data_IF_480310597788
#
_entry.id   IF_480310597788
#
_cell.length_a   1.000
_cell.length_b   1.000
_cell.length_c   1.000
_cell.angle_alpha   90.00
_cell.angle_beta   90.00
_cell.angle_gamma   90.00
#
_symmetry.space_group_name_H-M   'P 1'
#
loop_
_entity.id
_entity.type
_entity.pdbx_description
1 polymer ?
#
# COMPACT_ATOMS: atom_id res chain seq x y z
N UNK A 1 -65.44 -20.30 21.72
CA UNK A 1 -64.77 -20.78 22.38
C UNK A 1 -64.11 -20.07 21.53
N UNK A 2 -63.17 -18.83 21.99
CA UNK A 2 -62.92 -17.72 21.15
C UNK A 2 -61.19 -17.59 21.37
N UNK A 3 -60.68 -18.12 20.29
CA UNK A 3 -58.86 -17.88 20.12
C UNK A 3 -58.42 -16.83 20.16
N UNK A 4 -57.33 -16.03 21.03
CA UNK A 4 -56.74 -14.96 20.86
C UNK A 4 -55.60 -15.26 20.11
N UNK A 5 -55.24 -14.21 19.20
CA UNK A 5 -53.86 -14.77 18.28
C UNK A 5 -52.80 -14.58 19.29
N UNK A 6 -51.62 -15.25 19.47
CA UNK A 6 -50.10 -14.83 19.58
C UNK A 6 -49.94 -14.12 18.94
N UNK A 7 -49.19 -12.74 19.44
CA UNK A 7 -48.21 -11.63 18.86
C UNK A 7 -47.23 -11.99 18.84
N UNK A 8 -46.54 -12.31 17.66
CA UNK A 8 -45.09 -12.61 17.66
C UNK A 8 -44.34 -11.18 17.52
N UNK A 9 -43.29 -11.36 18.29
CA UNK A 9 -41.97 -10.65 19.00
C UNK A 9 -40.99 -10.17 17.91
N UNK A 10 -41.27 -9.21 17.16
CA UNK A 10 -40.08 -9.56 16.39
C UNK A 10 -38.45 -9.39 17.17
N UNK A 11 -37.84 -10.36 16.22
CA UNK A 11 -36.60 -10.51 16.90
C UNK A 11 -35.78 -9.63 16.83
N UNK A 12 -34.88 -9.04 17.45
CA UNK A 12 -33.80 -7.80 17.06
C UNK A 12 -32.75 -8.52 16.69
N UNK A 13 -32.68 -8.37 14.99
CA UNK A 13 -31.55 -8.34 13.92
C UNK A 13 -29.98 -7.77 14.83
N UNK A 14 -28.88 -8.20 15.43
CA UNK A 14 -27.41 -7.76 16.07
C UNK A 14 -27.65 -6.51 15.14
N UNK A 15 -27.00 -5.49 15.16
CA UNK A 15 -25.83 -4.76 14.13
C UNK A 15 -24.61 -5.10 13.77
N UNK A 16 -24.32 -5.16 12.97
CA UNK A 16 -22.72 -5.64 12.85
C UNK A 16 -22.12 -4.31 13.62
N UNK A 17 -21.18 -5.76 14.22
CA UNK A 17 -20.02 -5.11 14.99
C UNK A 17 -18.71 -4.62 14.08
N UNK A 18 -19.05 -3.27 14.11
CA UNK A 18 -17.76 -2.51 13.51
C UNK A 18 -16.58 -2.90 14.37
N UNK A 19 -15.77 -3.21 14.03
CA UNK A 19 -14.61 -4.01 14.63
C UNK A 19 -13.67 -2.79 14.95
N UNK A 20 -13.80 -1.89 15.54
CA UNK A 20 -12.94 -0.96 15.65
C UNK A 20 -11.02 -1.10 16.04
N UNK A 21 -10.73 -1.20 15.69
CA UNK A 21 -8.91 -1.38 15.35
C UNK A 21 -8.35 -0.32 16.31
N UNK A 22 -8.57 -0.25 17.76
CA UNK A 22 -8.04 -0.06 18.30
C UNK A 22 -6.42 -0.79 19.14
N UNK A 23 -5.19 -0.38 19.10
CA UNK A 23 -4.23 -0.79 19.36
C UNK A 23 -4.50 -1.15 21.12
N UNK A 24 -4.25 -2.43 21.55
CA UNK A 24 -4.16 -2.51 22.57
C UNK A 24 -3.07 -1.45 23.39
N UNK A 25 -2.94 -1.08 24.37
CA UNK A 25 -2.36 0.32 24.58
C UNK A 25 -1.13 -0.22 25.19
N UNK A 26 -1.07 -1.34 25.82
CA UNK A 26 0.26 -2.53 25.95
C UNK A 26 1.03 -3.72 25.33
N UNK A 27 0.54 -3.87 23.76
CA UNK A 27 1.05 -4.49 23.13
C UNK A 27 2.00 -4.30 21.82
N UNK A 28 3.29 -4.11 21.96
CA UNK A 28 4.47 -3.37 21.41
C UNK A 28 5.77 -3.86 21.06
N UNK A 29 5.99 -3.84 19.84
CA UNK A 29 7.13 -4.54 19.27
C UNK A 29 8.53 -3.39 19.03
N UNK A 30 9.57 -4.64 19.29
CA UNK A 30 10.70 -3.98 18.72
C UNK A 30 11.31 -4.74 17.74
N UNK A 31 11.70 -4.40 16.62
CA UNK A 31 12.53 -4.92 15.23
C UNK A 31 14.12 -5.28 16.74
N UNK A 32 15.05 -6.03 16.74
CA UNK A 32 16.36 -6.67 16.59
C UNK A 32 17.06 -7.01 15.72
N UNK A 33 16.50 -8.26 14.56
CA UNK A 33 17.49 -8.60 13.77
C UNK A 33 16.91 -9.60 12.39
N UNK A 34 17.18 -9.42 11.24
CA UNK A 34 17.27 -10.42 10.39
C UNK A 34 18.04 -11.33 10.85
N UNK A 35 17.29 -12.65 11.34
CA UNK A 35 18.16 -14.21 11.61
C UNK A 35 18.74 -14.83 9.92
N UNK A 36 17.61 -14.89 8.92
CA UNK A 36 18.18 -14.79 7.70
C UNK A 36 17.30 -13.69 7.01
N UNK A 37 17.88 -13.97 5.18
CA UNK A 37 17.66 -12.98 4.45
C UNK A 37 17.92 -11.76 4.89
N UNK A 38 18.89 -10.92 4.95
CA UNK A 38 19.29 -9.76 5.13
C UNK A 38 18.61 -8.55 4.00
N UNK A 39 18.28 -6.80 4.30
CA UNK A 39 17.80 -6.18 3.31
C UNK A 39 18.30 -6.07 2.37
N UNK A 40 18.33 -6.67 1.40
CA UNK A 40 18.54 -6.28 -0.38
C UNK A 40 19.33 -7.31 -0.67
N UNK A 41 19.04 -8.89 0.02
CA UNK A 41 19.34 -10.27 -0.33
C UNK A 41 18.76 -10.95 -1.75
N UNK A 42 19.84 -11.19 -2.68
CA UNK A 42 19.41 -11.57 -4.21
C UNK A 42 18.85 -12.81 -4.46
N UNK A 43 18.01 -13.16 -5.35
CA UNK A 43 17.35 -14.66 -5.66
C UNK A 43 17.34 -14.41 -6.50
N UNK A 44 16.99 -15.58 -7.26
CA UNK A 44 16.72 -16.02 -8.33
C UNK A 44 15.47 -15.96 -8.68
N UNK A 45 14.83 -16.10 -9.82
CA UNK A 45 13.70 -15.67 -10.43
C UNK A 45 12.96 -17.33 -9.50
N UNK A 46 11.42 -17.09 -8.90
CA UNK A 46 10.74 -18.07 -8.35
C UNK A 46 11.52 -18.93 -7.20
N UNK A 47 12.60 -18.52 -6.94
CA UNK A 47 13.52 -18.99 -5.53
C UNK A 47 13.06 -19.31 -4.68
N UNK A 48 12.70 -20.57 -3.51
CA UNK A 48 11.99 -20.63 -2.32
C UNK A 48 13.24 -20.22 -1.00
N UNK A 49 12.86 -19.09 -0.35
CA UNK A 49 13.11 -18.96 0.78
C UNK A 49 12.57 -18.95 2.24
N UNK A 50 13.19 -19.21 3.00
CA UNK A 50 12.54 -18.49 4.29
C UNK A 50 12.86 -17.33 5.19
N UNK A 51 12.35 -16.91 5.48
CA UNK A 51 12.58 -15.15 6.27
C UNK A 51 12.16 -15.44 7.64
N UNK A 52 13.28 -14.75 8.48
CA UNK A 52 13.05 -15.23 9.82
C UNK A 52 13.30 -13.80 10.30
N UNK A 53 12.82 -13.31 11.36
CA UNK A 53 12.91 -12.18 11.63
C UNK A 53 12.90 -12.25 13.44
N UNK A 54 13.87 -11.93 14.19
CA UNK A 54 13.91 -11.72 15.91
C UNK A 54 13.57 -10.33 16.01
N UNK A 55 12.12 -10.83 16.97
CA UNK A 55 11.18 -9.64 17.24
C UNK A 55 11.24 -9.54 19.02
N UNK A 56 11.43 -8.57 19.58
CA UNK A 56 11.04 -8.60 21.43
C UNK A 56 9.78 -8.01 21.86
N UNK A 57 9.00 -8.47 22.39
CA UNK A 57 8.22 -8.00 23.66
C UNK A 57 8.94 -6.63 23.96
N UNK A 58 8.28 -5.49 24.15
CA UNK A 58 8.89 -4.39 24.82
C UNK A 58 7.33 -3.38 24.87
N UNK A 59 6.00 -4.68 25.36
CA UNK A 59 5.05 -4.07 25.52
C UNK A 59 5.13 -4.41 27.07
N UNK A 60 3.74 -3.84 27.53
CA UNK A 60 3.68 -4.29 29.43
C UNK A 60 2.45 -5.37 29.48
N UNK A 61 2.33 -6.14 28.31
CA UNK A 61 1.64 -7.71 27.72
C UNK A 61 1.88 -8.73 27.70
N UNK A 62 2.10 -9.64 28.18
CA UNK A 62 2.53 -11.10 27.36
C UNK A 62 1.62 -11.24 26.33
N UNK A 63 2.49 -11.49 25.21
CA UNK A 63 2.08 -12.21 23.71
C UNK A 63 1.26 -13.66 24.19
N UNK A 64 0.01 -13.65 23.83
CA UNK A 64 -0.27 -15.18 23.57
C UNK A 64 0.13 -15.70 22.93
N UNK A 65 0.05 -17.56 22.42
CA UNK A 65 0.11 -17.84 21.44
C UNK A 65 -0.96 -17.94 20.80
N UNK A 66 -2.24 -17.18 20.52
CA UNK A 66 -3.21 -17.02 19.89
C UNK A 66 -3.16 -15.62 19.22
N UNK A 67 -1.58 -15.30 19.27
CA UNK A 67 -1.27 -13.80 18.57
C UNK A 67 -0.65 -14.40 17.33
N UNK A 68 -0.48 -13.93 16.13
CA UNK A 68 0.13 -14.23 14.89
C UNK A 68 0.45 -13.14 14.25
N UNK A 69 1.81 -13.06 13.39
CA UNK A 69 2.47 -12.08 12.76
C UNK A 69 1.39 -12.21 11.51
N UNK A 70 1.08 -11.34 11.01
CA UNK A 70 0.46 -11.26 9.70
C UNK A 70 0.83 -10.40 8.59
N UNK A 71 0.64 -10.75 7.47
CA UNK A 71 1.20 -9.74 5.94
C UNK A 71 0.10 -8.45 6.06
N UNK A 72 0.92 -7.64 6.06
CA UNK A 72 -0.06 -6.38 6.43
C UNK A 72 -0.10 -5.16 4.86
N UNK A 73 1.31 -5.16 4.16
CA UNK A 73 0.92 -4.86 2.70
C UNK A 73 2.52 -5.34 1.89
N UNK A 74 2.34 -4.47 0.60
CA UNK A 74 3.51 -4.54 0.02
C UNK A 74 3.33 -5.52 -1.00
N UNK A 75 4.52 -6.36 -1.43
CA UNK A 75 4.93 -7.95 -1.75
C UNK A 75 5.02 -8.89 -1.20
N UNK A 76 4.09 -10.02 -1.23
CA UNK A 76 3.82 -11.24 -0.39
C UNK A 76 4.49 -12.17 -0.39
N UNK A 77 5.28 -12.68 -1.81
CA UNK A 77 6.45 -13.20 -2.09
C UNK A 77 5.56 -14.71 -2.14
N UNK A 78 4.30 -14.61 -2.11
CA UNK A 78 3.60 -16.32 -1.80
C UNK A 78 4.18 -16.60 -0.37
N UNK A 79 3.31 -16.08 0.52
CA UNK A 79 3.67 -16.32 2.23
C UNK A 79 2.59 -16.28 2.26
N UNK A 80 2.48 -17.14 3.45
CA UNK A 80 0.96 -17.14 3.74
C UNK A 80 0.68 -15.97 4.62
N UNK A 81 -0.66 -15.61 4.31
CA UNK A 81 -1.45 -13.97 5.35
C UNK A 81 -1.22 -14.22 6.83
N UNK A 82 -0.98 -15.14 7.35
CA UNK A 82 -1.09 -15.07 8.67
C UNK A 82 0.03 -16.47 9.09
N UNK A 83 1.00 -15.91 10.72
CA UNK A 83 1.87 -17.17 10.83
C UNK A 83 1.46 -17.16 12.32
N UNK A 84 1.17 -18.30 13.04
CA UNK A 84 0.82 -18.53 14.77
C UNK A 84 2.14 -18.50 15.30
N UNK A 85 2.24 -17.74 16.26
CA UNK A 85 2.95 -18.18 17.70
C UNK A 85 3.02 -19.43 17.72
N UNK A 86 4.43 -19.76 17.83
CA UNK A 86 5.14 -21.03 18.28
C UNK A 86 5.31 -21.27 20.18
N UNK A 87 4.99 -19.81 20.51
CA UNK A 87 4.76 -19.66 22.08
C UNK A 87 4.53 -18.78 22.27
N UNK A 88 4.33 -18.85 23.88
CA UNK A 88 4.02 -16.88 24.35
C UNK A 88 5.37 -16.47 24.73
N UNK A 89 5.42 -15.28 24.15
CA UNK A 89 6.21 -14.27 24.53
C UNK A 89 6.28 -13.20 25.70
N UNK A 90 6.68 -13.57 26.99
CA UNK A 90 6.78 -12.48 28.07
C UNK A 90 7.36 -11.09 28.03
N UNK A 91 7.25 -9.91 28.37
CA UNK A 91 7.38 -8.89 28.52
C UNK A 91 8.88 -8.56 28.76
N UNK A 92 9.83 -8.30 27.57
CA UNK A 92 11.01 -8.03 27.44
C UNK A 92 11.77 -9.46 26.65
N UNK A 93 11.27 -10.23 26.49
CA UNK A 93 11.50 -11.96 25.92
C UNK A 93 11.37 -11.42 24.11
N UNK A 94 12.20 -12.65 23.55
CA UNK A 94 12.58 -12.19 21.88
C UNK A 94 11.57 -13.61 21.16
N UNK A 95 11.33 -13.23 19.92
CA UNK A 95 10.72 -14.76 19.58
C UNK A 95 11.48 -14.51 18.28
N UNK A 96 11.27 -15.89 17.74
CA UNK A 96 12.34 -15.71 16.12
C UNK A 96 11.25 -16.48 15.43
N UNK A 97 10.20 -15.58 14.15
CA UNK A 97 9.23 -16.18 13.49
C UNK A 97 9.83 -16.29 11.79
N UNK A 98 9.86 -17.43 11.67
CA UNK A 98 9.84 -17.80 10.15
C UNK A 98 9.01 -17.77 9.14
N UNK A 99 8.92 -17.56 7.94
CA UNK A 99 7.82 -17.44 6.69
C UNK A 99 8.50 -18.18 5.82
N UNK A 100 7.95 -19.10 4.81
CA UNK A 100 8.54 -19.27 3.80
C UNK A 100 7.91 -18.23 2.96
N UNK A 101 8.64 -18.14 2.08
CA UNK A 101 8.02 -17.38 0.50
C UNK A 101 9.01 -17.93 -0.87
N UNK A 102 8.77 -17.27 -1.14
CA UNK A 102 8.51 -17.19 -2.92
C UNK A 102 9.38 -16.04 -3.94
N UNK A 103 10.43 -16.24 -4.31
CA UNK A 103 11.28 -14.60 -4.82
C UNK A 103 9.85 -14.77 -6.26
N UNK A 104 9.50 -13.47 -6.59
CA UNK A 104 8.82 -12.94 -7.51
C UNK A 104 9.72 -13.48 -9.03
N UNK A 105 8.66 -13.51 -9.87
CA UNK A 105 9.09 -14.37 -11.37
C UNK A 105 10.00 -13.01 -12.07
N UNK A 106 9.55 -11.85 -11.66
CA UNK A 106 10.25 -10.60 -12.79
C UNK A 106 11.72 -10.60 -11.67
N UNK A 107 12.56 -9.66 -12.56
CA UNK A 107 13.22 -9.23 -11.94
C UNK A 107 13.19 -8.01 -11.42
N UNK A 108 13.77 -7.78 -9.79
CA UNK A 108 13.39 -6.31 -9.59
C UNK A 108 13.44 -6.49 -8.04
N UNK A 109 12.91 -5.29 -7.53
CA UNK A 109 13.47 -4.89 -5.69
C UNK A 109 11.92 -4.83 -4.96
N UNK A 110 11.54 -6.16 -4.08
CA UNK A 110 10.62 -6.27 -3.55
C UNK A 110 10.74 -6.35 -2.50
N UNK A 111 9.63 -5.59 -1.70
CA UNK A 111 9.39 -5.76 -0.46
C UNK A 111 8.39 -5.54 0.19
N UNK A 112 8.19 -6.45 1.45
CA UNK A 112 6.65 -6.90 1.94
C UNK A 112 6.65 -6.59 4.08
N UNK A 113 5.34 -6.40 3.80
CA UNK A 113 5.19 -5.58 5.15
C UNK A 113 4.44 -6.47 5.65
N UNK A 114 4.82 -6.71 7.38
CA UNK A 114 4.43 -7.16 8.44
C UNK A 114 4.35 -6.43 9.95
N UNK A 115 3.39 -7.06 10.51
CA UNK A 115 2.69 -6.99 11.57
C UNK A 115 2.17 -7.50 12.45
N UNK A 116 2.17 -7.67 14.02
CA UNK A 116 1.62 -8.69 14.93
C UNK A 116 -0.04 -8.20 14.78
N UNK A 117 -0.70 -9.41 15.11
CA UNK A 117 -2.68 -9.09 15.38
C UNK A 117 -2.04 -9.77 16.80
N UNK A 118 -3.23 -9.50 17.81
CA UNK A 118 -3.43 -10.11 19.02
C UNK A 118 -4.85 -10.54 19.17
N UNK A 119 -5.00 -11.61 20.39
CA UNK A 119 -6.45 -12.13 20.29
C UNK A 119 -7.84 -11.51 20.33
N UNK A 120 -7.62 -10.02 20.29
CA UNK A 120 -8.82 -9.29 20.24
C UNK A 120 -9.10 -9.05 18.53
N UNK A 121 -7.98 -9.28 17.55
CA UNK A 121 -7.71 -8.81 16.21
C UNK A 121 -6.87 -7.35 15.66
N UNK A 122 -6.93 -6.67 16.93
CA UNK A 122 -6.18 -5.28 16.72
C UNK A 122 -4.89 -5.75 16.09
N UNK A 123 -3.95 -4.93 15.47
CA UNK A 123 -3.04 -5.25 14.88
C UNK A 123 -2.12 -3.56 15.95
N UNK A 124 -0.75 -4.67 16.22
CA UNK A 124 0.09 -3.68 16.51
C UNK A 124 1.48 -3.98 15.81
N UNK A 125 3.07 -3.31 16.06
CA UNK A 125 3.95 -2.70 15.06
C UNK A 125 5.36 -2.45 16.15
N UNK A 126 6.33 -1.98 15.29
CA UNK A 126 7.29 -1.43 16.00
C UNK A 126 7.05 0.20 15.99
N UNK A 127 8.05 0.75 16.86
CA UNK A 127 7.92 2.15 17.03
C UNK A 127 7.67 2.89 17.85
N UNK A 128 7.42 4.02 18.58
CA UNK A 128 7.04 4.26 19.63
C UNK A 128 5.53 4.02 19.78
N UNK A 129 4.54 4.10 19.00
CA UNK A 129 3.22 3.93 18.80
C UNK A 129 2.53 2.88 18.53
N UNK A 130 3.68 1.90 18.48
CA UNK A 130 3.50 -0.04 18.08
C UNK A 130 2.91 0.24 16.72
N UNK A 131 2.78 0.95 15.97
CA UNK A 131 1.27 0.97 14.56
C UNK A 131 2.57 0.89 13.30
N UNK A 132 4.07 0.66 13.39
CA UNK A 132 4.73 0.57 11.90
C UNK A 132 4.95 -1.04 11.79
N UNK A 133 4.90 -1.38 10.62
CA UNK A 133 5.31 -2.46 9.84
C UNK A 133 6.85 -2.37 10.16
N UNK A 134 6.80 -3.42 10.26
CA UNK A 134 8.59 -4.33 9.84
C UNK A 134 8.39 -4.65 8.46
N UNK A 135 9.47 -5.41 7.82
CA UNK A 135 9.71 -5.93 6.35
C UNK A 135 10.77 -7.08 5.36
N UNK A 136 10.61 -7.57 4.96
CA UNK A 136 11.18 -7.93 4.39
C UNK A 136 11.81 -7.15 3.01
N UNK A 137 13.17 -7.40 2.50
CA UNK A 137 13.28 -6.70 1.38
C UNK A 137 14.27 -7.61 0.71
N UNK A 138 14.14 -7.90 -0.70
CA UNK A 138 15.00 -8.61 -1.74
C UNK A 138 14.88 -8.09 -3.26
N UNK A 139 15.78 -8.53 -3.70
CA UNK A 139 16.07 -8.45 -4.89
C UNK A 139 16.33 -9.58 -5.47
N UNK A 140 15.19 -9.71 -7.35
CA UNK A 140 15.46 -10.42 -7.96
C UNK A 140 16.26 -10.18 -9.42
N UNK A 141 17.15 -10.98 -9.69
CA UNK A 141 17.97 -11.13 -10.43
C UNK A 141 17.79 -11.44 -11.87
N UNK A 142 17.72 -10.40 -12.90
CA UNK A 142 17.13 -10.98 -14.04
C UNK A 142 18.20 -12.04 -14.59
N UNK A 143 17.36 -13.28 -16.13
CA UNK A 143 18.22 -13.78 -16.20
C UNK A 143 19.53 -13.17 -17.08
N UNK A 144 20.54 -13.96 -16.47
CA UNK A 144 22.27 -13.79 -16.86
C UNK A 144 22.36 -13.96 -18.30
N UNK A 145 22.03 -12.95 -19.44
CA UNK A 145 22.44 -13.40 -20.91
C UNK A 145 23.99 -14.03 -20.78
N UNK A 146 24.39 -14.88 -20.84
CA UNK A 146 25.70 -15.20 -21.38
C UNK A 146 25.64 -14.52 -23.09
N UNK A 147 27.21 -13.87 -22.97
CA UNK A 147 27.23 -13.08 -24.53
C UNK A 147 27.41 -14.63 -25.35
N UNK A 148 26.52 -14.85 -26.22
CA UNK A 148 26.22 -16.15 -27.32
C UNK A 148 26.68 -14.78 -28.60
N UNK A 149 27.60 -15.16 -29.40
CA UNK A 149 28.11 -15.15 -30.76
C UNK A 149 27.62 -14.02 -31.54
N UNK A 150 28.33 -13.44 -32.38
CA UNK A 150 27.64 -12.43 -33.30
C UNK A 150 26.33 -12.56 -33.92
N UNK A 151 25.18 -11.89 -34.02
CA UNK A 151 24.27 -11.22 -34.73
C UNK A 151 24.20 -10.79 -35.61
N UNK A 152 23.40 -11.73 -36.83
CA UNK A 152 23.47 -11.27 -38.10
C UNK A 152 22.49 -10.02 -37.81
N UNK A 153 22.93 -9.19 -38.68
CA UNK A 153 22.30 -7.60 -39.44
C UNK A 153 21.13 -7.74 -40.25
N UNK A 154 19.94 -7.59 -39.41
CA UNK A 154 18.93 -6.88 -40.56
C UNK A 154 18.75 -5.87 -40.99
N UNK A 155 18.16 -5.63 -42.40
CA UNK A 155 18.38 -4.78 -43.76
C UNK A 155 16.93 -3.84 -43.11
N UNK A 156 17.11 -2.57 -43.18
CA UNK A 156 15.99 -1.77 -42.99
C UNK A 156 15.09 -1.89 -44.09
N UNK A 157 13.55 -1.78 -43.68
CA UNK A 157 12.58 -1.53 -44.88
C UNK A 157 11.75 -0.23 -44.13
N UNK A 158 12.36 1.23 -44.64
CA UNK A 158 11.56 1.86 -44.54
C UNK A 158 9.98 2.31 -44.68
N UNK A 159 8.71 2.56 -43.75
CA UNK A 159 7.72 3.16 -44.35
C UNK A 159 7.21 4.30 -43.96
N UNK A 160 7.01 5.40 -44.43
CA UNK A 160 7.13 6.93 -44.31
C UNK A 160 5.58 6.84 -43.74
N UNK A 161 5.07 7.61 -43.08
CA UNK A 161 3.96 8.12 -42.22
C UNK A 161 4.07 9.57 -41.77
N UNK A 162 3.54 10.00 -42.38
CA UNK A 162 3.33 11.73 -42.12
C UNK A 162 2.68 11.66 -40.52
N UNK A 163 2.96 12.16 -39.46
CA UNK A 163 2.06 12.83 -38.31
C UNK A 163 2.38 14.01 -37.96
N UNK A 164 1.26 14.87 -37.50
CA UNK A 164 1.07 16.19 -37.10
C UNK A 164 1.92 16.21 -35.67
N UNK A 165 2.56 17.37 -34.91
CA UNK A 165 2.80 18.09 -34.08
C UNK A 165 2.69 17.19 -32.63
N UNK A 166 2.65 15.67 -32.71
CA UNK A 166 2.69 15.51 -30.99
C UNK A 166 3.99 15.98 -30.21
N UNK A 167 3.65 16.31 -29.35
CA UNK A 167 4.06 16.87 -28.02
C UNK A 167 5.64 15.93 -27.56
N UNK A 168 6.62 16.44 -27.71
CA UNK A 168 7.62 15.41 -27.32
C UNK A 168 7.43 14.57 -25.82
N UNK A 169 7.09 13.61 -25.51
CA UNK A 169 7.24 12.82 -24.15
C UNK A 169 8.82 13.38 -23.92
N UNK A 170 8.51 13.92 -22.34
CA UNK A 170 10.01 13.45 -21.64
C UNK A 170 10.11 12.16 -21.47
N UNK A 171 11.45 11.87 -21.80
CA UNK A 171 12.08 10.20 -21.34
C UNK A 171 11.62 9.86 -19.96
N UNK A 172 10.82 9.24 -19.42
CA UNK A 172 11.10 8.13 -18.34
C UNK A 172 9.75 8.26 -17.57
N UNK A 173 9.16 9.34 -18.13
CA UNK A 173 7.50 9.48 -17.54
C UNK A 173 6.41 9.25 -18.11
N UNK A 174 5.77 7.82 -17.65
CA UNK A 174 4.72 7.61 -18.77
C UNK A 174 3.38 8.07 -18.19
N UNK A 175 2.75 8.73 -17.29
CA UNK A 175 1.87 9.20 -16.70
C UNK A 175 1.75 9.78 -15.81
N UNK A 176 1.65 11.43 -15.46
CA UNK A 176 1.78 12.15 -13.97
C UNK A 176 0.48 12.42 -13.35
N UNK A 177 0.31 11.61 -12.32
CA UNK A 177 -0.88 11.44 -11.44
C UNK A 177 -1.15 13.31 -11.39
N UNK A 178 0.25 14.31 -10.11
CA UNK A 178 -0.16 15.47 -10.13
C UNK A 178 -0.24 16.26 -11.02
N UNK A 179 0.24 15.75 -12.41
CA UNK A 179 -0.14 17.03 -13.37
C UNK A 179 -1.41 17.13 -13.81
N UNK A 180 -1.97 15.18 -13.67
CA UNK A 180 -3.22 15.24 -14.37
C UNK A 180 -4.38 14.96 -13.12
N UNK A 181 -3.91 15.80 -12.18
CA UNK A 181 -5.31 15.17 -10.78
C UNK A 181 -6.59 15.51 -11.15
N UNK A 182 -6.67 16.32 -12.15
CA UNK A 182 -8.10 16.54 -12.41
C UNK A 182 -8.78 16.03 -13.72
N UNK A 183 -8.11 15.05 -14.76
CA UNK A 183 -8.55 14.35 -15.48
C UNK A 183 -8.95 12.74 -14.92
N UNK A 184 -8.88 12.81 -13.58
CA UNK A 184 -8.88 11.79 -12.64
C UNK A 184 -10.75 12.47 -11.92
N UNK A 185 -11.80 11.72 -11.87
CA UNK A 185 -13.12 11.75 -11.22
C UNK A 185 -13.35 11.07 -9.42
N UNK A 186 -13.33 12.32 -8.43
CA UNK A 186 -12.72 11.85 -7.35
C UNK A 186 -14.09 11.89 -6.48
N UNK A 187 -14.39 10.85 -5.52
CA UNK A 187 -15.11 10.49 -5.11
C UNK A 187 -14.96 10.62 -3.13
N UNK A 188 -16.10 11.05 -2.25
CA UNK A 188 -15.92 10.39 -1.13
C UNK A 188 -17.54 10.07 -0.51
N UNK A 189 -17.44 9.61 -0.06
CA UNK A 189 -18.75 8.99 0.88
C UNK A 189 -19.85 10.12 0.57
N UNK A 190 -20.22 11.63 0.66
CA UNK A 190 -20.53 12.22 0.12
C UNK A 190 -21.19 12.67 -1.32
N UNK A 191 -20.54 11.63 -2.30
CA UNK A 191 -20.70 11.75 -3.49
C UNK A 191 -19.53 12.15 -4.70
N UNK A 192 -19.49 12.72 -5.68
CA UNK A 192 -18.51 12.88 -6.18
C UNK A 192 -18.04 14.57 -6.27
N UNK A 193 -16.72 14.68 -6.07
CA UNK A 193 -16.18 15.97 -5.81
C UNK A 193 -15.66 16.60 -6.90
N UNK A 194 -15.65 17.70 -6.91
CA UNK A 194 -15.13 18.85 -7.74
C UNK A 194 -13.40 18.89 -7.25
N UNK A 195 -12.76 18.66 -8.97
CA UNK A 195 -11.18 18.87 -9.18
C UNK A 195 -10.83 20.27 -9.80
N UNK A 196 -10.01 21.20 -9.47
CA UNK A 196 -9.79 21.22 -7.59
C UNK A 196 -10.75 21.76 -7.41
N UNK A 197 -10.83 21.15 -5.73
CA UNK A 197 -11.79 21.61 -4.70
C UNK A 197 -11.79 22.32 -4.33
N UNK A 198 -12.25 22.96 -2.71
CA UNK A 198 -12.16 23.82 -2.30
C UNK A 198 -11.91 23.21 -0.64
N UNK A 199 -10.72 24.20 -0.21
CA UNK A 199 -9.85 23.99 1.35
C UNK A 199 -10.81 23.68 2.31
N UNK A 200 -10.74 23.14 2.95
CA UNK A 200 -11.61 22.76 4.60
C UNK A 200 -13.28 22.33 3.94
N UNK A 201 -13.46 21.67 2.84
CA UNK A 201 -14.87 21.38 2.21
C UNK A 201 -14.86 19.86 3.09
N UNK A 202 -15.95 20.18 4.30
CA UNK A 202 -16.39 18.45 5.03
C UNK A 202 -16.30 17.19 4.28
N UNK A 203 -16.66 17.12 2.94
CA UNK A 203 -17.47 16.33 1.75
C UNK A 203 -16.36 15.63 1.40
N UNK A 204 -14.96 16.09 2.05
CA UNK A 204 -13.58 15.75 1.40
C UNK A 204 -13.39 16.79 0.28
N UNK A 205 -11.94 17.00 -0.23
CA UNK A 205 -11.59 17.54 -1.12
C UNK A 205 -10.18 17.19 -1.59
N UNK A 206 -9.47 17.40 -2.91
CA UNK A 206 -8.59 17.28 -3.66
C UNK A 206 -8.06 18.83 -4.14
N UNK A 207 -7.11 18.85 -4.11
CA UNK A 207 -5.95 19.81 -4.87
C UNK A 207 -5.06 19.70 -5.50
N UNK A 208 -4.88 20.68 -6.32
CA UNK A 208 -3.14 20.47 -7.05
C UNK A 208 -2.54 21.86 -6.29
N UNK A 209 -0.98 21.40 -5.90
CA UNK A 209 -0.37 21.71 -4.97
C UNK A 209 0.74 21.95 -5.53
N UNK A 210 1.17 22.98 -6.01
CA UNK A 210 2.67 23.66 -6.22
C UNK A 210 3.41 24.00 -5.20
N UNK A 211 4.77 23.45 -5.42
CA UNK A 211 5.76 23.72 -3.96
C UNK A 211 5.13 23.76 -2.55
N UNK A 212 4.35 22.46 -1.87
CA UNK A 212 3.80 22.40 -1.05
C UNK A 212 5.15 22.01 0.28
N UNK A 213 4.89 22.52 1.21
CA UNK A 213 5.73 22.63 2.46
C UNK A 213 4.92 21.01 2.92
N UNK A 214 6.16 19.86 3.10
CA UNK A 214 5.75 18.56 3.60
C UNK A 214 6.41 18.69 5.28
N UNK A 215 5.76 17.43 5.81
CA UNK A 215 5.74 17.25 7.15
C UNK A 215 7.15 17.02 7.49
N UNK A 216 8.12 17.09 6.67
CA UNK A 216 9.86 17.11 7.00
C UNK A 216 9.82 18.52 7.20
N UNK A 217 8.88 19.39 7.30
CA UNK A 217 9.85 21.17 7.00
C UNK A 217 10.07 21.05 5.57
N UNK A 218 10.39 20.64 4.70
CA UNK A 218 11.29 20.63 3.51
C UNK A 218 9.86 20.81 2.50
N UNK A 219 10.31 21.95 1.39
CA UNK A 219 9.05 22.18 0.54
C UNK A 219 9.68 21.29 -1.01
N UNK A 220 8.36 20.48 -1.42
CA UNK A 220 8.64 20.05 -2.82
C UNK A 220 8.62 20.55 -4.06
N UNK A 221 9.30 20.94 -4.68
CA UNK A 221 9.29 21.51 -6.00
C UNK A 221 8.49 21.21 -7.03
N UNK A 222 7.80 19.64 -6.91
CA UNK A 222 7.00 18.97 -8.01
C UNK A 222 5.90 19.27 -7.58
N UNK A 223 5.06 19.16 -8.98
CA UNK A 223 3.36 19.09 -8.62
C UNK A 223 2.91 17.84 -8.02
N UNK A 224 2.29 17.91 -6.78
CA UNK A 224 2.10 17.46 -5.71
C UNK A 224 0.19 16.97 -5.91
N UNK A 225 -0.22 16.25 -5.12
CA UNK A 225 -1.30 16.35 -5.48
C UNK A 225 -2.21 15.97 -3.70
N UNK A 226 -3.11 16.87 -2.99
CA UNK A 226 -3.48 17.03 -1.89
C UNK A 226 -4.90 16.30 -1.57
N UNK A 227 -5.11 15.36 -1.07
CA UNK A 227 -6.41 14.72 -0.55
C UNK A 227 -6.67 14.91 0.80
N UNK A 228 -7.79 15.33 0.41
CA UNK A 228 -8.59 15.76 2.44
C UNK A 228 -9.64 14.53 2.17
N UNK A 229 -9.56 13.21 2.65
CA UNK A 229 -10.93 12.39 3.19
C UNK A 229 -12.26 13.35 3.54
N UNK A 230 -13.62 12.77 3.56
CA UNK A 230 -14.39 13.04 3.96
C UNK A 230 -14.72 13.20 5.45
N UNK A 231 -14.55 14.52 6.12
CA UNK A 231 -14.56 14.77 7.45
C UNK A 231 -15.55 13.68 8.46
N UNK A 232 -15.43 12.69 8.29
CA UNK A 232 -16.33 11.63 9.42
C UNK A 232 -15.91 10.24 9.77
N UNK A 233 -16.23 9.83 10.52
CA UNK A 233 -15.10 8.48 11.12
C UNK A 233 -15.52 7.71 10.21
N UNK A 234 -14.57 6.97 9.85
CA UNK A 234 -13.72 6.25 8.23
C UNK A 234 -14.33 7.19 7.09
N UNK A 235 -13.78 8.10 7.27
CA UNK A 235 -13.76 8.90 6.06
C UNK A 235 -13.42 8.70 4.80
N UNK A 236 -13.04 8.82 3.48
CA UNK A 236 -12.50 8.72 2.18
C UNK A 236 -12.48 9.65 1.51
N UNK A 237 -11.22 9.13 0.74
CA UNK A 237 -11.26 10.20 -0.61
C UNK A 237 -10.90 9.23 -1.86
N UNK A 238 -11.30 8.95 -2.93
CA UNK A 238 -10.81 8.04 -4.29
C UNK A 238 -11.04 9.06 -5.07
N UNK A 239 -10.06 8.85 -6.11
CA UNK A 239 -9.44 9.10 -7.37
C UNK A 239 -9.41 8.45 -8.55
N UNK A 240 -10.27 8.24 -9.37
CA UNK A 240 -10.79 7.15 -10.33
C UNK A 240 -9.78 7.96 -11.29
N UNK A 241 -8.44 7.47 -12.22
CA UNK A 241 -8.04 7.85 -13.48
C UNK A 241 -8.44 7.77 -14.64
N UNK A 242 -8.25 8.40 -15.76
CA UNK A 242 -8.03 7.09 -17.01
C UNK A 242 -7.82 6.04 -17.38
N UNK A 243 -8.15 5.35 -17.99
CA UNK A 243 -7.34 4.16 -18.49
C UNK A 243 -6.14 4.73 -19.07
N UNK A 244 -4.86 4.09 -18.85
CA UNK A 244 -3.78 4.30 -19.82
C UNK A 244 -2.75 2.87 -20.18
N UNK A 245 -2.30 2.56 -21.01
CA UNK A 245 -1.22 1.42 -21.61
C UNK A 245 -0.25 1.48 -21.08
N UNK A 246 -0.44 0.42 -19.64
CA UNK A 246 0.76 -0.05 -18.63
C UNK A 246 2.29 -0.32 -19.57
N UNK A 247 3.28 -0.26 -19.67
CA UNK A 247 4.20 -0.79 -20.86
C UNK A 247 4.94 -1.71 -19.46
N UNK A 248 5.77 -2.33 -20.37
CA UNK A 248 7.08 -3.33 -19.82
C UNK A 248 7.57 -2.10 -19.12
N UNK A 249 8.01 -2.47 -18.04
CA UNK A 249 9.25 -1.78 -17.09
C UNK A 249 8.57 -0.27 -16.36
N UNK A 250 7.59 -0.65 -16.31
CA UNK A 250 6.55 0.99 -16.11
C UNK A 250 6.81 0.65 -14.50
N UNK A 251 6.55 1.48 -13.45
CA UNK A 251 6.73 1.66 -12.21
C UNK A 251 6.06 3.11 -11.86
N UNK A 252 5.13 1.89 -11.13
CA UNK A 252 4.36 3.59 -10.05
C UNK A 252 5.30 3.90 -9.13
N UNK A 253 5.28 5.29 -9.11
CA UNK A 253 6.26 6.32 -7.84
C UNK A 253 5.37 7.37 -7.18
N UNK A 254 5.66 7.64 -6.09
CA UNK A 254 5.16 8.70 -5.54
C UNK A 254 5.94 8.93 -4.38
N UNK A 255 5.88 9.95 -3.50
CA UNK A 255 6.03 10.55 -2.34
C UNK A 255 5.17 10.70 -1.91
N UNK A 256 4.92 9.61 -0.28
CA UNK A 256 3.40 10.59 0.53
C UNK A 256 3.62 10.76 1.74
N UNK A 257 2.99 11.36 2.13
CA UNK A 257 3.24 12.20 3.27
C UNK A 257 2.34 12.81 3.78
N UNK A 258 2.20 13.44 5.25
CA UNK A 258 1.21 14.74 5.54
C UNK A 258 1.91 15.88 5.20
N UNK A 259 0.92 16.74 5.40
CA UNK A 259 1.27 18.23 4.78
C UNK A 259 1.95 19.08 5.80
N UNK A 260 3.09 19.78 5.64
CA UNK A 260 3.56 20.75 6.43
C UNK A 260 2.44 21.58 7.28
N UNK A 261 2.79 20.91 9.02
CA UNK A 261 1.49 21.53 9.98
C UNK A 261 0.60 21.14 10.29
N UNK A 262 0.07 20.25 9.65
CA UNK A 262 -1.18 19.74 9.46
C UNK A 262 -0.84 18.35 10.58
N UNK A 263 -0.48 18.81 11.99
CA UNK A 263 0.01 16.98 12.96
C UNK A 263 -1.17 16.66 13.48
N UNK A 264 -2.18 16.82 13.15
CA UNK A 264 -3.83 16.18 13.45
C UNK A 264 -3.53 14.73 12.31
N UNK A 265 -3.11 15.06 10.80
CA UNK A 265 -3.18 14.19 9.95
C UNK A 265 -2.56 12.58 10.33
N UNK A 266 -3.69 11.77 10.34
CA UNK A 266 -3.89 10.32 10.59
C UNK A 266 -4.51 9.55 9.50
N UNK A 267 -3.97 8.99 8.63
CA UNK A 267 -4.49 8.62 6.99
C UNK A 267 -4.23 7.41 6.63
N UNK A 268 -4.97 6.23 5.80
CA UNK A 268 -4.30 5.12 5.31
C UNK A 268 -4.44 5.30 3.66
N UNK A 269 -3.27 5.49 3.21
CA UNK A 269 -3.31 5.23 1.70
C UNK A 269 -3.17 4.04 1.11
N UNK A 270 -3.61 3.79 -0.01
CA UNK A 270 -4.08 2.75 -0.97
C UNK A 270 -3.98 3.10 -2.64
N UNK A 271 -3.72 1.97 -2.83
CA UNK A 271 -3.24 2.36 -4.58
C UNK A 271 -4.34 0.97 -5.07
N UNK A 272 -5.29 1.19 -5.67
CA UNK A 272 -6.24 -0.06 -6.39
C UNK A 272 -6.17 0.22 -8.20
N UNK A 273 -6.28 -0.62 -8.71
CA UNK A 273 -6.76 -0.57 -10.21
C UNK A 273 -7.41 -1.11 -10.57
N UNK A 274 -7.89 -1.00 -12.07
CA UNK A 274 -8.99 -1.85 -12.81
C UNK A 274 -8.95 -2.10 -13.82
N UNK A 275 -8.53 -3.06 -14.53
CA UNK A 275 -8.50 -3.36 -16.03
C UNK A 275 -9.64 -3.88 -16.73
N UNK A 276 -10.49 -2.84 -17.47
CA UNK A 276 -11.52 -3.29 -18.71
C UNK A 276 -12.84 -3.04 -17.47
N UNK A 277 -13.88 -4.41 -17.58
CA UNK A 277 -14.97 -4.46 -16.56
C UNK A 277 -14.66 -5.05 -15.65
N UNK A 278 -13.43 -5.76 -15.34
CA UNK A 278 -12.72 -6.46 -14.20
C UNK A 278 -13.19 -5.98 -12.89
N UNK A 279 -13.14 -6.65 -11.84
CA UNK A 279 -13.33 -6.15 -10.22
C UNK A 279 -12.38 -5.31 -10.01
N UNK A 280 -12.26 -4.50 -9.22
CA UNK A 280 -11.54 -3.36 -8.64
C UNK A 280 -10.41 -4.35 -7.97
N UNK A 281 -9.06 -4.17 -7.81
CA UNK A 281 -8.05 -5.17 -6.68
C UNK A 281 -7.09 -4.03 -6.18
N UNK A 282 -6.82 -4.64 -5.20
CA UNK A 282 -5.78 -3.42 -4.75
C UNK A 282 -4.20 -3.81 -4.88
N UNK A 283 -3.34 -2.68 -5.68
CA UNK A 283 -2.20 -3.46 -6.12
C UNK A 283 -1.45 -3.39 -4.93
N UNK A 284 -1.16 -1.73 -3.89
CA UNK A 284 -0.68 -1.52 -3.10
C UNK A 284 -1.16 -1.07 -1.85
N UNK A 285 -0.96 -1.31 -0.37
CA UNK A 285 -1.62 -0.57 0.69
C UNK A 285 -2.52 -1.73 1.00
N UNK A 286 -3.86 -0.87 2.07
CA UNK A 286 -3.30 0.03 3.21
C UNK A 286 -2.04 0.23 3.81
N UNK A 287 -1.76 1.62 3.28
CA UNK A 287 -0.20 2.15 4.46
C UNK A 287 -0.85 3.26 5.17
N UNK A 288 0.05 3.37 6.38
CA UNK A 288 -1.02 3.99 8.01
C UNK A 288 0.33 5.19 7.36
N UNK A 289 -0.19 6.19 7.57
CA UNK A 289 1.02 7.76 7.73
C UNK A 289 -0.17 8.24 8.64
N UNK A 290 1.00 9.36 9.77
CA UNK A 290 0.39 10.17 10.63
C UNK A 290 1.93 11.19 10.45
N UNK A 291 1.36 12.24 11.06
CA UNK A 291 2.10 13.46 10.83
C UNK A 291 3.54 13.39 12.09
N UNK A 292 4.59 12.84 11.41
CA UNK A 292 6.06 12.48 12.31
C UNK A 292 7.00 12.88 11.70
N UNK A 293 6.81 13.56 11.06
CA UNK A 293 8.18 14.58 10.60
C UNK A 293 9.27 13.75 9.51
N UNK A 294 8.57 12.56 8.61
CA UNK A 294 9.04 12.24 7.82
C UNK A 294 7.94 11.78 6.35
N UNK A 295 8.45 11.75 5.35
CA UNK A 295 7.46 10.79 4.14
C UNK A 295 8.30 9.66 3.40
N UNK A 296 7.13 8.93 2.83
CA UNK A 296 7.66 7.59 2.31
C UNK A 296 7.83 7.82 0.99
N UNK A 297 8.67 6.95 0.46
CA UNK A 297 8.50 6.33 -1.01
C UNK A 297 8.16 5.12 -1.54
N UNK A 298 7.12 5.31 -1.92
CA UNK A 298 6.21 4.36 -2.73
C UNK A 298 7.52 3.89 -4.05
N UNK A 299 7.29 2.93 -4.59
CA UNK A 299 8.15 2.41 -5.82
C UNK A 299 7.31 0.89 -6.04
N UNK A 300 6.39 0.62 -7.11
CA UNK A 300 6.09 -0.57 -7.34
C UNK A 300 5.89 -0.88 -8.78
N UNK A 301 6.38 -1.95 -8.92
CA UNK A 301 6.58 -2.63 -10.17
C UNK A 301 5.20 -3.17 -10.98
N UNK A 302 4.97 -2.67 -11.85
CA UNK A 302 3.34 -2.73 -13.20
C UNK A 302 4.21 -3.72 -13.92
N UNK A 303 4.76 -4.54 -13.82
CA UNK A 303 5.24 -5.62 -14.78
C UNK A 303 4.13 -6.44 -15.16
N UNK A 304 3.35 -6.87 -13.97
CA UNK A 304 2.04 -8.04 -14.20
C UNK A 304 1.01 -7.28 -14.77
N UNK A 305 0.87 -5.89 -14.97
CA UNK A 305 -0.23 -5.15 -15.61
C UNK A 305 0.27 -4.51 -17.02
N UNK A 306 1.48 -5.11 -17.97
CA UNK A 306 2.39 -4.52 -18.97
C UNK A 306 0.94 -5.00 -19.97
N UNK A 307 1.28 -4.14 -20.96
CA UNK A 307 0.16 -4.41 -22.17
C UNK A 307 -1.26 -4.61 -22.31
N UNK A 308 -1.87 -4.01 -20.91
CA UNK A 308 -2.81 -3.83 -20.64
C UNK A 308 -3.32 -2.31 -20.20
N UNK A 309 -4.60 -2.16 -20.94
CA UNK A 309 -4.91 -0.56 -20.38
C UNK A 309 -5.87 -0.74 -18.98
N UNK A 310 -4.81 -0.06 -18.30
CA UNK A 310 -4.84 -0.04 -16.44
C UNK A 310 -5.72 1.36 -16.09
N UNK A 311 -6.90 1.33 -15.29
CA UNK A 311 -7.50 2.56 -14.81
C UNK A 311 -6.63 2.33 -13.07
N UNK A 312 -6.14 3.67 -12.61
CA UNK A 312 -5.67 3.36 -11.51
C UNK A 312 -6.58 4.12 -10.58
N UNK A 313 -6.39 3.81 -9.31
CA UNK A 313 -7.60 4.60 -8.32
C UNK A 313 -6.05 4.56 -7.21
N UNK A 314 -6.71 6.35 -6.54
CA UNK A 314 -5.89 6.42 -5.98
C UNK A 314 -6.75 6.57 -4.53
N UNK A 315 -6.08 5.93 -3.30
CA UNK A 315 -7.44 6.08 -1.79
C UNK A 315 -6.25 6.65 -0.77
N UNK A 316 -7.36 7.59 -0.17
CA UNK A 316 -7.05 7.98 1.10
C UNK A 316 -8.29 7.86 2.37
N UNK A 317 -7.80 6.97 3.33
CA UNK A 317 -9.03 6.98 4.44
C UNK A 317 -8.44 7.39 5.41
N UNK A 318 -9.43 8.15 6.20
CA UNK A 318 -9.58 8.44 7.35
C UNK A 318 -9.41 7.35 8.76
N UNK A 319 -8.35 7.68 9.60
CA UNK A 319 -8.00 6.57 10.54
C UNK A 319 -8.74 7.09 11.60
#
# INVERSE_FOLDING_TARGET
>A
MTGTPLTSTPTKTPAPVTQTVQPSSCDKVQFVSDITVPDGTTFAPGQTFTKTWRLKNVGSCAWATSYQMVFFSGEQMGAPTAAAFSRAVEVGQTIDISVPMIAPSAAGSYRGYWMFKNASGALFGIGAQANKPWWVDVKVSGPTVTPGGPSKTPTSATPTSTAGPTATPMPGLGYDFATNACAGTWFSGAGQLQCPGADGDAKGFVLKLSNPKLETGATDNRPNILTFPQNVSSGYIQGFFPAFRVQSGDRFRATIGCEGGSTLCYVAYRLDYQTGSDPIFTLWGPFLERYEGQTFNVDIDLSALAGKDVKFILTALAV
#
